data_IF_274080437017
#
_entry.id   IF_274080437017
#
_cell.length_a   1.000
_cell.length_b   1.000
_cell.length_c   1.000
_cell.angle_alpha   90.00
_cell.angle_beta   90.00
_cell.angle_gamma   90.00
#
_symmetry.space_group_name_H-M   'P 1'
#
loop_
_entity.id
_entity.type
_entity.pdbx_description
1 polymer ?
#
# COMPACT_ATOMS: atom_id res chain seq x y z
N UNK A 1 6.69 -1.46 10.90
CA UNK A 1 7.51 -0.06 9.70
C UNK A 1 8.77 0.42 10.32
N UNK A 2 8.59 1.30 11.36
CA UNK A 2 9.49 1.94 12.24
C UNK A 2 10.85 1.33 12.64
N UNK A 3 10.91 0.36 12.43
CA UNK A 3 12.10 -0.61 13.18
C UNK A 3 12.68 -0.89 11.48
N UNK A 4 11.88 -0.72 10.38
CA UNK A 4 12.66 -1.40 9.20
C UNK A 4 12.84 -0.09 8.06
N UNK A 5 12.86 1.27 8.94
CA UNK A 5 13.95 2.21 8.13
C UNK A 5 14.22 2.91 9.27
N UNK A 6 15.15 2.10 10.18
CA UNK A 6 15.99 2.36 11.11
C UNK A 6 17.46 3.31 10.68
N UNK A 7 17.70 2.64 9.39
CA UNK A 7 19.15 2.73 8.74
C UNK A 7 18.94 4.09 7.68
N UNK A 8 17.87 4.91 7.89
CA UNK A 8 17.44 5.46 6.79
C UNK A 8 17.61 6.63 7.72
N UNK A 9 18.01 7.69 7.75
CA UNK A 9 18.01 8.82 8.34
C UNK A 9 17.28 10.35 8.35
N UNK A 10 16.81 10.39 6.93
CA UNK A 10 15.91 11.24 6.44
C UNK A 10 14.60 10.34 6.40
N UNK A 11 13.95 9.43 7.11
CA UNK A 11 12.54 9.11 6.66
C UNK A 11 11.54 9.00 8.20
N UNK A 12 10.51 9.44 8.28
CA UNK A 12 9.75 9.88 8.92
C UNK A 12 8.73 8.93 8.61
N UNK A 13 7.91 8.14 9.95
CA UNK A 13 6.39 7.23 9.81
C UNK A 13 5.59 7.69 10.37
N UNK A 14 4.37 8.01 9.73
CA UNK A 14 2.82 8.77 10.52
C UNK A 14 2.11 7.94 10.05
N UNK A 15 1.13 7.78 11.16
CA UNK A 15 0.60 6.55 11.26
C UNK A 15 -0.72 7.85 10.46
N UNK A 16 -1.27 6.85 9.25
CA UNK A 16 -2.56 6.96 8.47
C UNK A 16 -3.47 7.67 9.08
N UNK A 17 -3.76 7.57 10.19
CA UNK A 17 -5.02 8.02 10.58
C UNK A 17 -6.40 7.52 10.24
N UNK A 18 -7.19 8.23 10.12
CA UNK A 18 -9.08 7.63 9.49
C UNK A 18 -9.23 7.97 8.55
N UNK A 19 -8.36 9.02 7.45
CA UNK A 19 -8.67 9.31 5.98
C UNK A 19 -8.13 9.20 4.84
N UNK A 20 -6.76 8.66 4.93
CA UNK A 20 -5.93 8.01 3.67
C UNK A 20 -5.95 6.63 3.35
N UNK A 21 -7.16 6.32 2.31
CA UNK A 21 -7.59 5.02 2.31
C UNK A 21 -7.90 4.26 3.38
N UNK A 22 -9.22 5.04 3.42
CA UNK A 22 -10.08 4.94 4.35
C UNK A 22 -11.60 4.24 3.95
N UNK A 23 -12.42 3.35 4.45
CA UNK A 23 -14.03 2.96 4.06
C UNK A 23 -14.52 4.54 4.01
N UNK A 24 -14.07 5.27 4.24
CA UNK A 24 -15.00 6.75 4.68
C UNK A 24 -14.48 7.49 3.14
N UNK A 25 -13.25 7.90 2.79
CA UNK A 25 -12.99 8.09 1.49
C UNK A 25 -12.57 7.78 0.39
N UNK A 26 -12.18 6.14 0.37
CA UNK A 26 -12.48 5.14 -0.61
C UNK A 26 -12.84 3.96 -0.10
N UNK A 27 -14.29 4.25 -0.14
CA UNK A 27 -15.20 2.76 0.01
C UNK A 27 -15.25 1.38 -0.92
N UNK A 28 -14.69 1.97 -2.69
CA UNK A 28 -14.89 1.11 -3.38
C UNK A 28 -13.40 0.25 -3.06
N UNK A 29 -12.16 0.87 -2.16
CA UNK A 29 -10.73 -0.19 -1.79
C UNK A 29 -11.33 -1.42 -1.46
N UNK A 30 -12.11 -1.26 -0.52
CA UNK A 30 -12.54 -2.34 0.63
C UNK A 30 -13.88 -3.20 0.13
N UNK A 31 -14.35 -3.17 -1.29
CA UNK A 31 -15.42 -3.54 -2.26
C UNK A 31 -14.46 -4.65 -3.44
N UNK A 32 -13.46 -4.57 -3.39
CA UNK A 32 -12.84 -4.86 -4.60
C UNK A 32 -13.29 -6.44 -5.38
N UNK A 33 -14.03 -7.24 -4.31
CA UNK A 33 -14.54 -8.60 -4.56
C UNK A 33 -16.16 -8.62 -5.00
N UNK A 34 -16.33 -7.40 -5.45
CA UNK A 34 -18.41 -7.01 -5.79
C UNK A 34 -18.60 -6.71 -7.25
N UNK A 35 -19.55 -7.62 -7.99
CA UNK A 35 -19.20 -7.56 -9.44
C UNK A 35 -19.77 -6.18 -10.10
N UNK A 36 -20.46 -5.25 -8.85
CA UNK A 36 -20.47 -4.30 -9.42
C UNK A 36 -19.54 -2.61 -9.50
N UNK A 37 -18.69 -3.27 -8.96
CA UNK A 37 -17.76 -2.27 -8.81
C UNK A 37 -16.98 -1.55 -9.99
N UNK A 38 -18.48 -0.66 -10.31
CA UNK A 38 -17.91 0.17 -11.58
C UNK A 38 -17.47 1.50 -11.17
N UNK A 39 -16.48 1.94 -11.99
CA UNK A 39 -16.00 3.57 -11.37
C UNK A 39 -16.00 3.93 -9.76
N UNK A 40 -14.73 3.09 -9.11
CA UNK A 40 -14.81 4.07 -7.74
C UNK A 40 -13.66 5.18 -7.91
N UNK A 41 -14.69 6.04 -7.26
CA UNK A 41 -14.46 7.72 -7.50
C UNK A 41 -12.88 7.82 -6.36
N UNK A 42 -12.05 7.75 -6.95
CA UNK A 42 -10.83 7.81 -5.79
C UNK A 42 -10.35 9.47 -6.15
N UNK A 43 -10.79 10.39 -6.49
CA UNK A 43 -10.73 11.63 -6.65
C UNK A 43 -10.61 12.21 -5.22
N UNK A 44 -11.78 11.90 -4.31
CA UNK A 44 -12.16 12.72 -3.01
C UNK A 44 -10.94 12.29 -2.28
N UNK A 45 -10.41 11.16 -2.08
CA UNK A 45 -9.05 10.69 -1.13
C UNK A 45 -7.82 11.29 -1.41
N UNK A 46 -7.41 11.32 -3.51
CA UNK A 46 -6.08 12.37 -3.50
C UNK A 46 -6.37 13.50 -2.76
N UNK A 47 -7.59 14.68 -3.49
CA UNK A 47 -7.64 15.80 -3.14
C UNK A 47 -7.75 16.25 -1.70
N UNK A 48 -8.03 15.20 -0.89
CA UNK A 48 -7.75 15.24 0.58
C UNK A 48 -7.05 14.97 1.08
N UNK A 49 -5.89 14.10 0.38
CA UNK A 49 -4.29 14.15 0.73
C UNK A 49 -3.53 15.38 0.38
N UNK A 50 -3.88 16.26 -0.99
CA UNK A 50 -3.33 16.93 -1.34
C UNK A 50 -3.31 18.21 -0.53
N UNK A 51 -4.76 18.57 0.04
CA UNK A 51 -5.36 20.09 0.60
C UNK A 51 -4.81 19.80 1.78
N UNK A 52 -4.91 18.56 2.76
CA UNK A 52 -4.42 18.79 4.01
C UNK A 52 -3.68 18.08 4.42
N UNK A 53 -3.08 17.32 4.11
CA UNK A 53 -1.62 16.55 4.47
C UNK A 53 -0.71 16.76 3.48
N UNK A 54 -0.36 17.18 2.14
CA UNK A 54 0.60 17.43 1.22
C UNK A 54 1.23 18.76 1.65
N UNK A 55 -0.12 19.92 1.29
CA UNK A 55 0.20 21.09 1.19
C UNK A 55 0.60 21.62 2.83
N UNK A 56 0.39 21.19 3.92
CA UNK A 56 0.89 22.00 5.31
C UNK A 56 1.90 21.08 5.90
N UNK A 57 2.30 20.27 5.15
CA UNK A 57 3.61 19.15 5.10
C UNK A 57 4.69 19.58 4.26
N UNK A 58 4.75 20.30 2.98
CA UNK A 58 4.99 20.94 1.71
C UNK A 58 5.48 19.57 1.09
N UNK A 59 4.88 18.69 0.75
CA UNK A 59 4.82 17.88 0.07
C UNK A 59 5.02 18.12 -1.39
N UNK A 60 6.36 17.61 -2.05
CA UNK A 60 6.26 17.97 -3.39
C UNK A 60 6.01 17.61 -4.48
N UNK A 61 6.07 15.99 -3.90
CA UNK A 61 6.15 14.35 -4.71
C UNK A 61 6.25 13.47 -4.01
N UNK A 62 5.38 12.56 -4.93
CA UNK A 62 4.76 11.38 -4.17
C UNK A 62 5.16 10.05 -4.79
N UNK A 63 5.69 8.80 -4.10
CA UNK A 63 6.09 7.77 -4.97
C UNK A 63 5.12 6.96 -4.65
N UNK A 64 4.80 5.81 -5.81
CA UNK A 64 3.54 4.83 -5.27
C UNK A 64 4.27 3.91 -6.71
N UNK A 65 3.96 2.60 -5.97
CA UNK A 65 4.15 1.33 -7.24
C UNK A 65 3.22 0.87 -8.23
N UNK A 66 3.62 0.77 -8.98
CA UNK A 66 3.19 0.08 -10.47
C UNK A 66 2.34 -0.88 -9.91
N UNK A 67 1.27 -1.06 -10.26
CA UNK A 67 0.03 -2.12 -9.93
C UNK A 67 -0.86 -2.39 -11.12
N UNK A 68 -0.65 -3.45 -12.03
CA UNK A 68 -1.31 -3.42 -13.33
C UNK A 68 -2.70 -5.01 -12.90
N UNK A 69 -2.20 -5.20 -12.16
CA UNK A 69 -3.11 -6.34 -12.09
C UNK A 69 -4.35 -6.08 -11.22
N UNK A 70 -4.29 -4.86 -10.57
CA UNK A 70 -5.45 -4.72 -9.54
C UNK A 70 -6.26 -3.06 -10.18
N UNK A 71 -7.14 -3.50 -10.90
CA UNK A 71 -8.19 -2.33 -11.25
C UNK A 71 -7.90 -1.03 -10.49
N UNK A 72 -8.55 -0.88 -9.04
CA UNK A 72 -8.77 -0.04 -8.29
C UNK A 72 -7.51 0.54 -8.12
N UNK A 73 -6.30 -0.08 -7.78
CA UNK A 73 -5.10 0.48 -7.64
C UNK A 73 -4.79 1.06 -8.14
N UNK A 74 -4.48 0.46 -9.73
CA UNK A 74 -5.08 1.23 -11.31
C UNK A 74 -5.43 2.51 -11.17
N UNK A 75 -6.39 2.60 -11.09
CA UNK A 75 -7.43 3.87 -11.17
C UNK A 75 -7.09 4.73 -9.82
N UNK A 76 -6.83 4.42 -8.87
CA UNK A 76 -6.11 5.39 -7.88
C UNK A 76 -4.93 6.02 -8.31
N UNK A 77 -3.77 5.29 -9.03
CA UNK A 77 -2.75 6.14 -9.81
C UNK A 77 -2.58 7.12 -10.41
N UNK A 78 -3.78 6.64 -11.30
CA UNK A 78 -4.45 7.40 -12.65
C UNK A 78 -4.71 8.37 -11.76
N UNK A 79 -6.03 9.10 -10.81
CA UNK A 79 -6.81 9.73 -10.73
C UNK A 79 -5.48 10.35 -9.46
N UNK A 80 -3.91 10.22 -9.18
CA UNK A 80 -3.67 10.81 -8.69
C UNK A 80 -2.35 11.59 -9.60
N UNK A 81 -2.09 10.76 -10.78
CA UNK A 81 -1.44 11.44 -11.82
C UNK A 81 -2.02 12.72 -12.29
N UNK A 82 -3.77 12.68 -12.34
CA UNK A 82 -4.41 13.97 -12.99
C UNK A 82 -4.54 14.87 -11.79
N UNK A 83 -4.45 14.96 -10.65
CA UNK A 83 -5.18 15.67 -9.50
C UNK A 83 -3.87 16.17 -8.62
N UNK A 84 -3.30 15.64 -8.16
CA UNK A 84 -1.82 15.59 -8.17
C UNK A 84 -0.94 17.21 -8.40
N UNK A 85 -0.46 16.88 -9.58
CA UNK A 85 0.21 18.16 -10.23
C UNK A 85 -0.41 19.37 -9.92
N UNK A 86 -1.82 19.64 -9.91
CA UNK A 86 -2.67 20.87 -9.77
C UNK A 86 -1.94 21.04 -8.13
N UNK A 87 -1.71 20.47 -7.64
CA UNK A 87 -1.53 21.28 -6.33
C UNK A 87 0.17 21.33 -6.35
N UNK A 88 0.87 21.18 -7.33
CA UNK A 88 2.33 21.47 -7.65
C UNK A 88 2.71 19.83 -7.00
N UNK A 89 2.19 19.08 -7.03
CA UNK A 89 2.94 17.39 -6.56
C UNK A 89 3.18 16.71 -7.34
N UNK A 90 4.61 16.03 -7.63
CA UNK A 90 4.91 15.54 -8.62
C UNK A 90 4.08 13.96 -8.28
N UNK A 91 4.08 12.90 -9.42
CA UNK A 91 3.81 11.58 -8.97
C UNK A 91 4.55 10.98 -9.57
N UNK A 92 5.30 9.90 -9.17
CA UNK A 92 6.47 9.03 -9.52
C UNK A 92 5.86 7.64 -8.96
N UNK A 93 5.61 7.13 -10.78
CA UNK A 93 5.08 5.20 -10.64
C UNK A 93 6.41 4.95 -10.84
N UNK A 94 6.28 4.44 -9.58
CA UNK A 94 8.01 3.35 -9.79
C UNK A 94 7.75 1.60 -10.05
N UNK A 95 8.26 1.10 -11.50
CA UNK A 95 8.41 0.25 -11.63
C UNK A 95 8.32 -0.98 -10.77
N UNK A 96 7.22 -2.08 -10.57
CA UNK A 96 7.18 -3.08 -9.44
C UNK A 96 8.27 -3.98 -9.61
N UNK A 97 8.57 -4.13 -8.08
CA UNK A 97 9.80 -5.14 -7.66
C UNK A 97 9.94 -6.14 -8.11
N UNK A 98 10.44 -7.07 -8.56
CA UNK A 98 10.29 -8.42 -9.04
C UNK A 98 11.66 -8.98 -8.05
N UNK A 99 11.32 -10.43 -7.42
CA UNK A 99 12.27 -11.19 -7.05
C UNK A 99 12.15 -12.58 -7.62
N UNK A 100 13.70 -13.23 -8.07
CA UNK A 100 13.53 -14.44 -8.84
C UNK A 100 12.34 -14.48 -10.12
N UNK A 101 12.04 -13.80 -11.10
CA UNK A 101 11.56 -13.36 -12.13
C UNK A 101 9.50 -13.23 -11.86
N UNK A 102 9.37 -13.24 -10.38
CA UNK A 102 7.66 -13.17 -9.74
C UNK A 102 7.99 -11.85 -9.24
N UNK A 103 6.67 -11.19 -9.10
CA UNK A 103 6.53 -10.11 -8.37
C UNK A 103 6.15 -9.86 -6.65
N UNK A 104 6.82 -9.12 -6.39
CA UNK A 104 6.35 -8.75 -4.70
C UNK A 104 5.08 -8.47 -4.44
N UNK A 105 4.20 -9.02 -3.86
CA UNK A 105 2.94 -8.63 -3.78
C UNK A 105 2.44 -9.16 -2.08
N UNK A 106 1.86 -8.54 -1.13
CA UNK A 106 1.31 -8.02 -0.24
C UNK A 106 0.54 -9.58 -0.15
N UNK A 107 -0.71 -10.12 -1.11
CA UNK A 107 -1.38 -11.19 -1.39
C UNK A 107 -1.08 -12.52 -1.28
N UNK A 108 0.55 -12.29 -2.07
CA UNK A 108 1.59 -13.68 -1.98
C UNK A 108 2.00 -13.85 -0.43
N UNK A 109 2.52 -13.04 -0.19
CA UNK A 109 2.65 -13.32 1.45
C UNK A 109 1.37 -13.78 2.47
N UNK A 110 0.60 -13.23 2.30
CA UNK A 110 -0.84 -13.50 3.29
C UNK A 110 -1.15 -15.06 2.78
N UNK A 111 -1.21 -15.47 1.24
CA UNK A 111 -1.30 -17.20 1.07
C UNK A 111 0.05 -17.49 1.74
N UNK A 112 1.20 -17.32 1.50
CA UNK A 112 1.95 -18.11 2.40
C UNK A 112 1.79 -18.06 3.88
N UNK A 113 1.54 -17.26 4.36
CA UNK A 113 1.05 -17.25 5.86
C UNK A 113 0.01 -17.98 6.53
N UNK A 114 -0.92 -18.04 5.67
CA UNK A 114 -2.21 -18.91 5.59
C UNK A 114 -1.93 -20.77 5.58
N UNK A 115 -0.45 -21.04 4.51
CA UNK A 115 -0.03 -22.21 4.59
C UNK A 115 1.10 -22.03 5.32
N UNK A 116 1.06 -21.85 5.90
CA UNK A 116 2.30 -22.07 7.41
C UNK A 116 3.57 -21.55 6.41
N UNK A 117 3.78 -21.31 4.62
CA UNK A 117 5.40 -21.87 4.41
C UNK A 117 6.10 -20.38 4.73
N UNK A 118 7.16 -20.35 5.96
CA UNK A 118 7.11 -19.15 6.48
C UNK A 118 8.24 -18.94 5.51
N UNK A 119 9.57 -20.19 5.26
CA UNK A 119 10.68 -19.69 3.69
C UNK A 119 10.42 -19.06 2.82
N UNK A 120 9.08 -19.38 2.12
CA UNK A 120 8.50 -18.28 0.98
C UNK A 120 8.51 -17.06 1.56
N UNK A 121 8.04 -16.85 2.49
CA UNK A 121 7.67 -15.35 3.19
C UNK A 121 9.15 -14.72 3.48
N UNK A 122 10.11 -15.29 3.90
CA UNK A 122 11.31 -14.75 4.60
C UNK A 122 11.78 -14.35 3.07
N UNK A 123 11.94 -14.80 1.94
CA UNK A 123 12.16 -14.33 0.88
C UNK A 123 11.51 -13.05 0.02
N UNK A 124 10.18 -13.40 -0.01
CA UNK A 124 9.19 -12.06 -0.19
C UNK A 124 9.61 -10.73 0.75
N UNK A 125 10.14 -10.78 2.28
CA UNK A 125 9.99 -9.81 2.73
C UNK A 125 11.26 -9.45 3.69
N UNK A 126 11.16 -7.94 3.80
CA UNK A 126 12.67 -7.61 4.93
C UNK A 126 12.73 -8.31 5.65
N UNK A 127 13.98 -8.72 6.48
CA UNK A 127 14.20 -9.64 7.78
C UNK A 127 12.93 -8.94 8.76
N UNK A 128 13.14 -7.47 9.22
CA UNK A 128 12.22 -6.93 10.38
C UNK A 128 10.80 -7.19 10.01
N UNK A 129 10.30 -7.27 9.09
CA UNK A 129 9.15 -7.94 8.37
C UNK A 129 8.72 -9.43 8.69
N UNK A 130 9.72 -10.20 8.14
CA UNK A 130 9.80 -11.75 8.25
C UNK A 130 9.62 -12.09 10.15
N UNK A 131 10.45 -11.28 10.66
CA UNK A 131 10.61 -11.43 12.92
C UNK A 131 9.59 -11.02 13.10
N UNK A 132 8.47 -9.97 12.29
CA UNK A 132 7.53 -10.01 13.26
C UNK A 132 6.67 -10.70 12.42
N UNK A 133 6.59 -11.32 11.54
CA UNK A 133 5.28 -12.27 11.36
C UNK A 133 5.75 -13.66 12.04
N UNK A 134 6.61 -14.06 11.84
CA UNK A 134 7.09 -15.28 13.13
C UNK A 134 6.58 -15.15 14.61
N UNK A 135 7.25 -14.05 15.11
CA UNK A 135 6.67 -13.50 16.35
C UNK A 135 5.40 -13.65 16.61
N UNK A 136 4.45 -13.32 15.42
CA UNK A 136 3.49 -12.97 15.24
C UNK A 136 2.11 -14.07 14.69
N UNK A 137 2.51 -15.65 14.43
CA UNK A 137 2.52 -16.37 13.19
C UNK A 137 0.88 -17.38 14.16
N UNK A 138 1.40 -17.66 15.51
CA UNK A 138 0.32 -17.82 16.07
C UNK A 138 -1.21 -17.56 15.92
N UNK A 139 -1.50 -15.72 15.82
CA UNK A 139 -2.50 -15.62 15.83
C UNK A 139 -3.12 -15.66 13.94
N UNK A 140 -2.19 -15.80 13.24
CA UNK A 140 -2.30 -15.91 11.99
C UNK A 140 -2.43 -17.26 11.63
N UNK A 141 -2.15 -18.13 12.14
CA UNK A 141 -2.41 -19.77 11.73
C UNK A 141 -3.85 -20.72 11.98
N UNK A 142 -3.98 -19.64 13.48
CA UNK A 142 -5.26 -19.59 13.93
C UNK A 142 -6.66 -19.21 13.84
N UNK A 143 -6.36 -18.09 13.23
CA UNK A 143 -7.66 -17.41 12.57
C UNK A 143 -8.85 -17.97 11.60
N UNK A 144 -8.19 -19.20 11.53
CA UNK A 144 -9.26 -20.64 11.00
C UNK A 144 -10.25 -21.22 11.63
N UNK A 145 -10.61 -20.78 12.72
CA UNK A 145 -11.32 -21.35 13.43
C UNK A 145 -12.73 -20.42 13.89
#
# INVERSE_FOLDING_TARGET
MKYGTQDIPNVTVVPSGKLIISSVTFPGYFLKDSPDCVSVDTSLDVDIFARYIATPLHITKRFVGEEPLDIVTRGYNESMKEILPRYGIEVDEIPRKEKKGDVISASRVRKALKQGNFDSIEELVPRTTFEYLWKSREQYLYEEK
#
